data_IF_565613489368
#
_entry.id   IF_565613489368
#
_cell.length_a   1.000
_cell.length_b   1.000
_cell.length_c   1.000
_cell.angle_alpha   90.00
_cell.angle_beta   90.00
_cell.angle_gamma   90.00
#
_symmetry.space_group_name_H-M   'P 1'
#
loop_
_entity.id
_entity.type
_entity.pdbx_description
1 polymer ?
#
# COMPACT_ATOMS: atom_id res chain seq x y z
N UNK A 1 -23.20 4.44 16.10
CA UNK A 1 -21.59 3.59 15.82
C UNK A 1 -21.53 4.51 14.27
N UNK A 2 -20.21 5.11 14.51
CA UNK A 2 -19.86 5.56 13.72
C UNK A 2 -19.44 4.63 12.68
N UNK A 3 -19.54 4.25 11.48
CA UNK A 3 -19.48 3.38 10.23
C UNK A 3 -18.18 4.16 10.06
N UNK A 4 -16.58 3.51 10.47
CA UNK A 4 -15.86 4.29 9.72
C UNK A 4 -15.58 3.78 8.26
N UNK A 5 -15.95 5.18 7.30
CA UNK A 5 -15.57 5.12 6.02
C UNK A 5 -14.12 5.01 5.60
N UNK A 6 -13.57 3.50 5.31
CA UNK A 6 -12.46 3.11 5.36
C UNK A 6 -11.75 3.85 4.02
N UNK A 7 -11.01 4.29 3.69
CA UNK A 7 -10.33 5.11 2.51
C UNK A 7 -10.38 4.13 0.67
N UNK A 8 -10.31 4.90 0.51
CA UNK A 8 -10.65 3.69 -1.27
C UNK A 8 -8.92 2.70 -1.04
N UNK A 9 -7.71 3.33 -1.02
CA UNK A 9 -6.77 2.90 -0.35
C UNK A 9 -6.87 1.88 0.21
N UNK A 10 -7.14 1.97 1.72
CA UNK A 10 -7.39 0.95 2.99
C UNK A 10 -8.44 -0.14 2.24
N UNK A 11 -9.50 0.15 1.97
CA UNK A 11 -10.34 -1.10 1.14
C UNK A 11 -9.58 -1.82 0.17
N UNK A 12 -8.53 -1.04 -0.97
CA UNK A 12 -7.96 -1.58 -1.78
C UNK A 12 -6.70 -2.32 -1.22
N UNK A 13 -5.89 -2.14 -0.31
CA UNK A 13 -5.18 -2.71 0.73
C UNK A 13 -5.82 -4.07 1.37
N UNK A 14 -6.79 -4.19 2.02
CA UNK A 14 -7.81 -5.33 2.72
C UNK A 14 -8.53 -6.08 1.41
N UNK A 15 -8.57 -5.57 0.40
CA UNK A 15 -9.09 -6.66 -0.54
C UNK A 15 -8.02 -7.48 -1.03
N UNK A 16 -6.55 -7.39 -0.93
CA UNK A 16 -5.69 -7.62 -1.63
C UNK A 16 -4.12 -7.92 -0.53
N UNK A 17 -4.18 -8.12 0.62
CA UNK A 17 -3.62 -8.24 1.17
C UNK A 17 -2.20 -9.40 1.16
N UNK A 18 -3.68 -10.42 1.12
CA UNK A 18 -2.68 -11.94 1.02
C UNK A 18 -1.84 -11.75 0.06
N UNK A 19 -2.00 -11.37 -1.20
CA UNK A 19 -1.98 -11.96 -2.60
C UNK A 19 -0.03 -11.03 -2.33
N UNK A 20 0.06 -9.81 -1.70
CA UNK A 20 0.86 -9.28 -1.43
C UNK A 20 1.82 -9.89 0.01
N UNK A 21 1.92 -10.17 0.65
CA UNK A 21 2.63 -10.92 1.83
C UNK A 21 4.08 -11.01 1.26
N UNK A 22 4.70 -10.38 2.37
CA UNK A 22 6.35 -10.21 2.31
C UNK A 22 6.90 -9.02 0.89
N UNK A 23 6.14 -8.00 0.82
CA UNK A 23 6.24 -6.93 -0.04
C UNK A 23 5.70 -5.85 0.80
N UNK A 24 6.44 -4.79 0.52
CA UNK A 24 6.09 -3.30 0.35
C UNK A 24 5.45 -2.42 -0.74
N UNK A 25 4.06 -2.48 -0.17
CA UNK A 25 3.04 -1.87 -0.93
C UNK A 25 2.58 -0.31 -0.90
N UNK A 26 2.34 0.12 -2.29
CA UNK A 26 2.43 1.39 -2.35
C UNK A 26 0.70 1.13 -3.10
N UNK A 27 0.26 2.41 -2.45
CA UNK A 27 -1.60 2.38 -3.16
C UNK A 27 -2.25 3.93 -3.51
N UNK A 28 -2.42 3.98 -4.57
CA UNK A 28 -3.13 5.27 -5.28
C UNK A 28 -4.62 4.99 -5.48
N UNK A 29 -5.64 4.84 -5.56
CA UNK A 29 -7.02 5.15 -5.24
C UNK A 29 -6.83 3.11 -4.86
N UNK A 30 -7.37 2.61 -6.40
CA UNK A 30 -7.61 1.46 -6.82
C UNK A 30 -6.28 0.95 -7.35
N UNK A 31 -5.06 1.52 -7.68
CA UNK A 31 -4.03 0.97 -8.50
C UNK A 31 -3.11 0.32 -7.01
N UNK A 32 -2.35 -0.66 -7.31
CA UNK A 32 -1.47 -1.39 -6.29
C UNK A 32 -0.02 -1.66 -6.74
N UNK A 33 0.76 -0.81 -6.69
CA UNK A 33 2.34 -1.32 -6.46
C UNK A 33 3.58 -2.05 -5.64
N UNK A 34 3.88 -2.81 -6.02
CA UNK A 34 4.57 -4.16 -4.31
C UNK A 34 5.59 -4.36 -5.14
N UNK A 35 6.95 -4.08 -4.28
CA UNK A 35 7.97 -4.59 -4.44
C UNK A 35 8.69 -5.36 -3.19
N UNK A 36 9.73 -6.64 -2.96
CA UNK A 36 10.34 -7.19 -2.09
C UNK A 36 11.72 -6.20 -1.78
N UNK A 37 11.98 -5.34 -2.51
CA UNK A 37 13.04 -4.93 -2.47
C UNK A 37 13.33 -3.21 -1.86
N UNK A 38 13.15 -3.13 -0.48
CA UNK A 38 13.36 -2.13 0.20
C UNK A 38 14.41 -0.80 -0.67
N UNK A 39 15.02 -1.03 -1.26
CA UNK A 39 15.96 -0.19 -1.86
C UNK A 39 15.26 0.39 -3.44
N UNK A 40 14.48 -0.05 -3.77
CA UNK A 40 13.24 -0.19 -5.13
C UNK A 40 12.22 1.05 -4.59
N UNK A 41 11.91 1.25 -3.07
CA UNK A 41 10.39 2.15 -3.25
C UNK A 41 10.80 3.82 -3.37
N UNK A 42 12.27 4.29 -2.71
CA UNK A 42 11.96 5.67 -3.71
C UNK A 42 11.97 6.13 -4.78
N UNK A 43 12.29 5.14 -5.73
CA UNK A 43 12.09 5.30 -7.44
C UNK A 43 10.38 4.96 -7.62
N UNK A 44 10.13 3.79 -7.10
CA UNK A 44 8.94 3.73 -7.76
C UNK A 44 7.44 4.74 -6.45
N UNK A 45 7.91 5.51 -5.59
CA UNK A 45 7.15 6.38 -5.17
C UNK A 45 7.18 7.99 -6.20
N UNK A 46 8.47 7.80 -6.37
CA UNK A 46 8.65 8.42 -7.48
C UNK A 46 7.97 8.88 -8.70
N UNK A 47 8.20 7.31 -9.15
CA UNK A 47 6.83 7.79 -10.79
C UNK A 47 5.71 7.38 -10.47
N UNK A 48 5.32 7.00 -9.19
CA UNK A 48 3.80 6.92 -9.01
C UNK A 48 3.26 8.56 -8.93
N UNK A 49 4.39 9.51 -7.66
CA UNK A 49 3.75 10.40 -7.63
C UNK A 49 3.97 11.15 -8.85
N UNK A 50 4.93 11.13 -10.06
CA UNK A 50 4.86 12.33 -11.13
C UNK A 50 3.58 11.67 -11.85
N UNK A 51 3.43 10.04 -12.25
CA UNK A 51 2.25 9.39 -12.71
C UNK A 51 0.65 9.96 -12.43
N UNK A 52 0.84 10.26 -10.60
CA UNK A 52 -0.68 10.44 -10.01
C UNK A 52 -1.42 11.64 -9.58
N UNK A 53 -0.22 12.56 -9.59
CA UNK A 53 0.35 13.35 -9.21
C UNK A 53 0.02 13.67 -7.75
N UNK A 54 0.07 12.67 -6.69
CA UNK A 54 -0.67 12.51 -5.54
C UNK A 54 0.52 11.07 -5.12
N UNK A 55 0.79 11.23 -3.59
CA UNK A 55 1.02 10.85 -2.50
C UNK A 55 0.59 9.00 -2.68
N UNK A 56 2.00 7.71 -2.63
CA UNK A 56 0.76 6.46 -2.28
C UNK A 56 0.81 6.57 -0.88
N UNK A 57 -0.41 5.51 -0.39
CA UNK A 57 -0.38 4.98 0.83
C UNK A 57 0.48 3.62 0.63
N UNK A 58 1.86 3.83 1.51
CA UNK A 58 2.45 2.81 1.75
C UNK A 58 2.67 1.77 2.87
N UNK A 59 2.58 0.87 3.35
CA UNK A 59 2.75 -0.27 3.80
C UNK A 59 3.59 -1.17 4.12
N UNK A 60 3.98 -2.32 4.67
CA UNK A 60 4.62 -3.26 4.65
C UNK A 60 3.82 -4.23 4.98
N UNK A 61 3.90 -5.82 4.46
CA UNK A 61 2.74 -6.72 4.40
C UNK A 61 3.49 -8.39 4.67
N UNK A 62 3.57 -8.16 6.36
CA UNK A 62 4.83 -9.73 6.58
C UNK A 62 4.43 -10.85 5.91
N UNK A 63 5.33 -11.50 5.74
CA UNK A 63 4.93 -12.61 5.39
C UNK A 63 4.38 -13.66 5.97
N UNK A 64 4.42 -13.78 7.38
CA UNK A 64 4.19 -14.26 8.78
C UNK A 64 3.12 -13.51 9.52
N UNK A 65 2.35 -13.46 10.02
CA UNK A 65 1.38 -12.78 11.22
C UNK A 65 1.57 -11.76 11.08
N UNK A 66 -0.04 -10.98 10.96
CA UNK A 66 -0.33 -9.65 11.46
C UNK A 66 0.01 -8.25 10.86
N UNK A 67 -1.01 -7.75 10.16
CA UNK A 67 -0.80 -7.01 9.57
C UNK A 67 -1.02 -5.29 10.41
N UNK A 68 0.25 -4.54 10.11
CA UNK A 68 0.94 -3.42 11.45
C UNK A 68 0.10 -2.14 10.65
N UNK A 69 -1.01 -1.37 11.15
CA UNK A 69 -1.09 -0.55 10.37
C UNK A 69 -0.94 0.30 11.24
N UNK A 70 0.30 1.28 10.66
CA UNK A 70 0.77 3.17 11.64
C UNK A 70 -0.46 3.67 10.39
N UNK A 71 -1.30 5.35 11.69
CA UNK A 71 -1.56 6.14 10.98
C UNK A 71 -1.58 6.93 11.80
#
# INVERSE_FOLDING_TARGET
MKTSHLSSEQQTLLNNWEKYRGAIVMIVGSKIFATKKAAKVPELVKQIEEKFKRRPLITFIPKEGTLILIG
#
